data_IF_126852866230
#
_entry.id   IF_126852866230
#
_cell.length_a   1.000
_cell.length_b   1.000
_cell.length_c   1.000
_cell.angle_alpha   90.00
_cell.angle_beta   90.00
_cell.angle_gamma   90.00
#
_symmetry.space_group_name_H-M   'P 1'
#
loop_
_entity.id
_entity.type
_entity.pdbx_description
1 polymer ?
#
# COMPACT_ATOMS: atom_id res chain seq x y z
N UNK A 1 46.96 -46.39 -43.47
CA UNK A 1 47.25 -44.56 -43.36
C UNK A 1 45.43 -43.92 -43.27
N UNK A 2 45.93 -43.48 -42.16
CA UNK A 2 44.56 -42.47 -41.57
C UNK A 2 44.94 -41.47 -40.63
N UNK A 3 45.07 -40.45 -41.74
CA UNK A 3 45.38 -39.42 -41.06
C UNK A 3 44.55 -38.65 -40.66
N UNK A 4 43.77 -38.29 -39.01
CA UNK A 4 42.81 -36.93 -39.02
C UNK A 4 43.28 -35.80 -39.30
N UNK A 5 42.61 -34.84 -39.64
CA UNK A 5 42.75 -33.97 -39.66
C UNK A 5 43.61 -32.98 -38.59
N UNK A 6 43.79 -31.97 -38.24
CA UNK A 6 44.24 -30.99 -36.93
C UNK A 6 43.25 -30.42 -37.33
N UNK A 7 42.34 -30.43 -35.76
CA UNK A 7 41.69 -29.40 -35.22
C UNK A 7 41.93 -28.16 -34.64
N UNK A 8 41.58 -27.36 -35.98
CA UNK A 8 42.19 -25.88 -36.39
C UNK A 8 42.50 -25.21 -34.86
N UNK A 9 42.92 -24.70 -34.45
CA UNK A 9 43.21 -23.56 -33.03
C UNK A 9 42.33 -22.86 -33.69
N UNK A 10 42.20 -21.92 -34.50
CA UNK A 10 40.86 -21.23 -34.51
C UNK A 10 39.46 -21.28 -34.19
N UNK A 11 38.89 -22.99 -33.71
CA UNK A 11 37.74 -22.97 -33.14
C UNK A 11 37.72 -22.71 -31.82
N UNK A 12 38.93 -23.44 -30.96
CA UNK A 12 39.51 -22.82 -29.83
C UNK A 12 39.54 -21.42 -29.28
N UNK A 13 39.40 -20.35 -29.76
CA UNK A 13 40.16 -19.31 -29.88
C UNK A 13 38.24 -18.03 -29.60
N UNK A 14 37.66 -19.28 -30.42
CA UNK A 14 35.78 -18.70 -30.62
C UNK A 14 35.58 -18.85 -29.26
N UNK A 15 35.53 -19.89 -28.27
CA UNK A 15 35.05 -20.17 -27.16
C UNK A 15 35.46 -19.52 -25.87
N UNK A 16 36.34 -18.33 -26.30
CA UNK A 16 36.62 -17.87 -24.66
C UNK A 16 36.27 -16.53 -24.74
N UNK A 17 35.25 -16.21 -25.61
CA UNK A 17 34.60 -14.49 -25.40
C UNK A 17 33.21 -14.99 -24.94
N UNK A 18 33.14 -15.02 -23.53
CA UNK A 18 32.04 -15.25 -22.26
C UNK A 18 32.06 -13.35 -22.49
N UNK A 19 30.78 -12.78 -23.18
CA UNK A 19 30.37 -11.76 -22.45
C UNK A 19 30.38 -11.43 -21.24
N UNK A 20 30.75 -10.43 -20.17
CA UNK A 20 30.21 -10.37 -18.72
C UNK A 20 29.14 -10.19 -18.91
N UNK A 21 28.76 -11.19 -17.51
CA UNK A 21 27.02 -11.45 -16.90
C UNK A 21 26.55 -9.85 -17.39
N UNK A 22 25.42 -10.33 -17.94
CA UNK A 22 24.89 -8.67 -18.39
C UNK A 22 24.14 -8.48 -16.72
N UNK A 23 24.53 -7.09 -16.44
CA UNK A 23 24.22 -6.21 -15.23
C UNK A 23 22.94 -6.63 -14.90
N UNK A 24 22.48 -7.58 -13.62
CA UNK A 24 21.04 -7.16 -13.56
C UNK A 24 19.91 -5.67 -13.71
N UNK A 25 18.80 -5.65 -14.06
CA UNK A 25 18.20 -4.61 -13.65
C UNK A 25 17.64 -4.28 -12.57
N UNK A 26 17.16 -3.03 -12.61
CA UNK A 26 16.61 -2.40 -10.83
C UNK A 26 15.93 -4.23 -10.09
N UNK A 27 14.90 -3.71 -11.23
CA UNK A 27 13.78 -4.78 -10.90
C UNK A 27 14.43 -6.50 -10.51
N UNK A 28 15.56 -6.63 -11.71
CA UNK A 28 16.19 -7.84 -11.15
C UNK A 28 16.83 -8.16 -9.93
N UNK A 29 17.27 -7.08 -9.79
CA UNK A 29 18.39 -6.96 -8.83
C UNK A 29 17.31 -7.07 -7.05
N UNK A 30 16.43 -6.08 -6.85
CA UNK A 30 15.22 -6.06 -6.28
C UNK A 30 14.59 -7.62 -5.94
N UNK A 31 14.12 -8.26 -6.84
CA UNK A 31 13.29 -9.82 -7.03
C UNK A 31 14.42 -10.43 -6.17
N UNK A 32 16.01 -10.36 -7.00
CA UNK A 32 16.97 -11.16 -6.40
C UNK A 32 16.99 -11.18 -4.83
N UNK A 33 17.05 -10.08 -4.38
CA UNK A 33 17.01 -9.88 -2.95
C UNK A 33 15.92 -10.13 -2.10
N UNK A 34 14.77 -9.78 -2.68
CA UNK A 34 13.45 -10.59 -2.08
C UNK A 34 13.82 -12.19 -2.34
N UNK A 35 14.42 -12.79 -2.81
CA UNK A 35 14.15 -14.04 -2.96
C UNK A 35 15.75 -14.54 -2.08
N UNK A 36 16.39 -13.67 -1.19
CA UNK A 36 17.15 -14.05 -0.21
C UNK A 36 17.17 -15.13 0.90
N UNK A 37 17.73 -16.24 1.21
CA UNK A 37 17.01 -17.29 2.33
C UNK A 37 16.36 -16.25 3.71
N UNK A 38 17.38 -15.36 4.04
CA UNK A 38 16.89 -14.21 5.37
C UNK A 38 15.91 -13.49 5.23
N UNK A 39 15.82 -12.92 3.76
CA UNK A 39 14.61 -12.11 3.77
C UNK A 39 12.68 -13.26 3.55
N UNK A 40 12.87 -14.16 2.89
CA UNK A 40 12.33 -15.02 2.77
C UNK A 40 11.60 -15.10 4.49
N UNK A 41 12.33 -15.81 5.47
CA UNK A 41 12.03 -15.94 6.66
C UNK A 41 11.68 -14.93 7.13
N UNK A 42 12.20 -13.61 7.01
CA UNK A 42 11.16 -12.86 7.42
C UNK A 42 10.05 -12.41 7.35
N UNK A 43 9.93 -12.46 6.02
CA UNK A 43 8.60 -12.29 5.53
C UNK A 43 7.46 -13.56 5.94
N UNK A 44 7.91 -15.18 5.65
CA UNK A 44 7.32 -15.85 6.29
C UNK A 44 7.20 -15.58 8.10
N UNK A 45 8.12 -14.73 8.61
CA UNK A 45 7.61 -14.74 10.03
C UNK A 45 6.62 -13.40 10.32
N UNK A 46 6.32 -12.62 9.41
CA UNK A 46 5.55 -11.76 9.19
C UNK A 46 3.95 -11.81 8.99
N UNK A 47 4.38 -13.06 8.09
CA UNK A 47 2.82 -13.45 7.53
C UNK A 47 1.88 -14.53 7.83
N UNK A 48 0.60 -14.42 7.65
CA UNK A 48 -0.21 -15.15 8.28
C UNK A 48 -0.41 -16.35 8.16
N UNK A 49 -0.55 -17.65 8.81
CA UNK A 49 -0.65 -18.90 8.04
C UNK A 49 -0.56 -19.52 6.82
N UNK A 50 -2.05 -18.74 6.35
CA UNK A 50 -2.62 -19.27 5.13
C UNK A 50 -1.36 -18.48 3.58
N UNK A 51 -0.78 -17.75 3.87
CA UNK A 51 0.12 -17.26 2.75
C UNK A 51 1.74 -17.61 3.11
N UNK A 52 2.12 -17.60 2.03
CA UNK A 52 3.59 -18.54 1.90
C UNK A 52 4.29 -17.15 1.30
N UNK A 53 6.29 -17.00 1.88
CA UNK A 53 6.91 -16.09 1.20
C UNK A 53 6.90 -15.96 -0.26
N UNK A 54 6.88 -17.01 -0.58
CA UNK A 54 6.66 -17.40 -2.24
C UNK A 54 6.01 -16.74 -2.83
N UNK A 55 4.74 -17.10 -2.42
CA UNK A 55 3.54 -16.34 -2.96
C UNK A 55 3.51 -14.97 -2.92
N UNK A 56 3.93 -13.98 -1.51
CA UNK A 56 4.18 -12.72 -1.14
C UNK A 56 5.05 -11.66 -2.76
N UNK A 57 6.50 -12.99 -2.30
CA UNK A 57 7.03 -12.61 -3.45
C UNK A 57 6.68 -12.61 -5.07
N UNK A 58 5.96 -13.70 -5.37
CA UNK A 58 5.32 -13.07 -6.59
C UNK A 58 4.26 -12.23 -7.07
N UNK A 59 3.47 -12.02 -6.36
CA UNK A 59 2.72 -10.61 -6.08
C UNK A 59 3.47 -9.43 -6.16
N UNK A 60 4.69 -9.07 -5.32
CA UNK A 60 5.56 -8.53 -5.27
C UNK A 60 5.78 -8.31 -6.58
N UNK A 61 6.55 -9.26 -7.06
CA UNK A 61 7.27 -9.31 -8.70
C UNK A 61 6.27 -8.42 -9.28
N UNK A 62 4.96 -8.50 -9.64
CA UNK A 62 3.97 -8.82 -10.56
C UNK A 62 3.94 -6.49 -9.58
N UNK A 63 3.77 -6.78 -9.39
CA UNK A 63 3.36 -5.31 -8.41
C UNK A 63 4.76 -4.54 -8.95
N UNK A 64 5.98 -4.67 -8.95
CA UNK A 64 6.93 -3.97 -9.21
C UNK A 64 6.97 -3.93 -11.08
N UNK A 65 6.32 -4.81 -11.63
CA UNK A 65 6.32 -5.08 -13.67
C UNK A 65 5.17 -4.23 -13.65
N UNK A 66 3.92 -3.96 -12.91
CA UNK A 66 3.02 -2.57 -13.37
C UNK A 66 3.26 -1.57 -13.14
N UNK A 67 4.22 -1.32 -11.75
CA UNK A 67 4.68 -0.12 -11.80
C UNK A 67 6.40 0.17 -11.60
N UNK A 68 7.75 -0.06 -12.91
CA UNK A 68 8.72 0.02 -12.41
C UNK A 68 9.26 1.04 -11.76
N UNK A 69 8.73 2.06 -11.25
CA UNK A 69 9.37 3.51 -10.79
C UNK A 69 9.62 2.14 -9.05
N UNK A 70 8.65 1.57 -8.64
CA UNK A 70 9.20 0.94 -7.35
C UNK A 70 10.33 0.34 -7.10
N UNK A 71 11.00 -0.37 -8.41
CA UNK A 71 12.11 -0.58 -8.07
C UNK A 71 13.24 0.63 -8.77
N UNK A 72 13.16 1.49 -8.45
CA UNK A 72 13.79 2.54 -8.01
C UNK A 72 14.04 3.29 -7.30
N UNK A 73 13.11 2.98 -5.94
CA UNK A 73 12.60 3.69 -4.55
C UNK A 73 13.63 2.71 -3.79
N UNK A 74 13.48 3.83 -2.51
CA UNK A 74 14.77 3.21 -1.40
C UNK A 74 13.98 2.01 -1.05
N UNK A 75 15.58 0.76 -1.27
CA UNK A 75 14.77 -0.74 -0.81
C UNK A 75 14.51 -0.93 0.54
N UNK A 76 15.12 0.02 1.88
CA UNK A 76 14.32 -0.03 3.05
C UNK A 76 12.91 0.53 3.06
N UNK A 77 12.42 0.98 2.57
CA UNK A 77 10.96 1.58 2.48
C UNK A 77 10.14 0.83 2.02
N UNK A 78 10.77 -0.16 0.91
CA UNK A 78 10.34 -0.93 -0.39
C UNK A 78 10.07 -2.52 0.75
N UNK A 79 11.24 -2.78 1.48
CA UNK A 79 10.99 -3.88 2.47
C UNK A 79 10.18 -3.48 3.21
N UNK A 80 10.10 -2.25 4.20
CA UNK A 80 8.94 -2.22 5.43
C UNK A 80 7.78 -2.38 4.88
N UNK A 81 7.46 -1.43 3.61
CA UNK A 81 6.17 -2.10 2.85
C UNK A 81 5.13 -3.35 3.18
N UNK A 82 6.75 -3.98 2.52
CA UNK A 82 6.04 -5.20 2.25
C UNK A 82 5.96 -5.91 3.50
N UNK A 83 7.17 -5.97 4.21
CA UNK A 83 6.26 -6.42 5.74
C UNK A 83 5.57 -6.09 6.60
N UNK A 84 5.28 -4.50 6.28
CA UNK A 84 3.77 -3.81 6.80
C UNK A 84 2.56 -4.69 6.10
N UNK A 85 2.86 -5.11 5.13
CA UNK A 85 1.53 -6.01 3.84
C UNK A 85 1.49 -6.78 4.99
N UNK A 86 2.24 -7.74 4.83
CA UNK A 86 2.56 -8.79 5.67
C UNK A 86 2.01 -9.37 6.65
N UNK A 87 2.58 -8.27 7.55
CA UNK A 87 1.70 -8.31 9.26
C UNK A 87 0.65 -8.26 9.17
N UNK A 88 -0.36 -7.46 8.07
CA UNK A 88 -1.75 -7.45 8.27
C UNK A 88 -1.99 -8.55 7.60
N UNK A 89 -1.69 -9.51 6.77
CA UNK A 89 -2.33 -9.92 5.81
C UNK A 89 -3.11 -9.66 4.67
N UNK A 90 -2.40 -8.50 4.12
CA UNK A 90 -2.82 -7.57 2.75
C UNK A 90 -2.22 -8.15 1.64
N UNK A 91 -2.82 -8.58 1.06
CA UNK A 91 -1.88 -8.80 -0.80
C UNK A 91 -2.12 -7.30 -1.15
N UNK A 92 -0.79 -6.78 -1.70
CA UNK A 92 -0.60 -5.79 -2.89
C UNK A 92 -1.40 -5.99 -4.13
N UNK A 93 -2.07 -4.89 -4.14
CA UNK A 93 -2.58 -5.10 -5.63
C UNK A 93 -3.81 -4.46 -6.35
N UNK A 94 -4.04 -3.99 -7.16
CA UNK A 94 -5.45 -3.20 -7.83
C UNK A 94 -6.20 -4.24 -8.02
N UNK A 95 -6.50 -5.54 -7.64
CA UNK A 95 -7.43 -6.69 -8.12
C UNK A 95 -8.72 -6.66 -6.94
N UNK A 96 -8.07 -6.52 -5.87
CA UNK A 96 -8.76 -6.84 -5.15
C UNK A 96 -9.03 -5.47 -3.93
N UNK A 97 -8.34 -4.45 -4.76
CA UNK A 97 -8.13 -3.14 -3.79
C UNK A 97 -8.03 -3.05 -2.12
N UNK A 98 -7.07 -4.33 -1.46
CA UNK A 98 -7.40 -4.24 -0.33
C UNK A 98 -5.63 -3.75 -0.29
N UNK A 99 -4.65 -3.13 -0.68
CA UNK A 99 -3.66 -2.29 -0.47
C UNK A 99 -2.56 -2.43 -1.61
N UNK A 100 -1.66 -1.26 -1.66
CA UNK A 100 -1.31 -0.49 -2.79
C UNK A 100 0.37 -0.25 -2.05
N UNK A 101 1.27 -0.46 -2.92
CA UNK A 101 2.50 0.06 -2.77
C UNK A 101 2.56 1.21 -4.27
N UNK A 102 2.66 1.78 -3.39
CA UNK A 102 3.09 3.41 -3.93
C UNK A 102 4.67 4.54 -3.81
N UNK A 103 5.35 4.89 -4.96
CA UNK A 103 6.23 6.01 -4.39
C UNK A 103 5.57 7.03 -4.07
N UNK A 104 6.76 7.34 -3.08
CA UNK A 104 6.38 9.22 -2.61
C UNK A 104 7.87 9.48 -2.66
N UNK A 105 7.67 10.89 -2.88
CA UNK A 105 8.85 11.41 -3.05
C UNK A 105 9.14 12.00 -1.43
N UNK A 106 10.54 11.96 -0.68
CA UNK A 106 10.51 12.06 0.57
C UNK A 106 11.01 13.67 0.43
N UNK A 107 11.12 14.88 0.45
CA UNK A 107 11.14 16.42 0.55
C UNK A 107 11.73 16.65 1.68
N UNK A 108 13.08 17.29 1.60
CA UNK A 108 13.72 18.03 2.86
C UNK A 108 13.99 19.04 2.29
N UNK A 109 13.58 20.34 3.53
CA UNK A 109 14.01 21.57 3.41
C UNK A 109 15.48 21.99 3.33
N UNK A 110 16.58 22.31 2.30
CA UNK A 110 17.74 22.85 2.15
C UNK A 110 17.75 24.07 3.17
N UNK A 111 18.86 23.59 4.27
CA UNK A 111 19.06 24.76 5.04
C UNK A 111 19.59 25.98 4.56
N UNK A 112 20.54 25.67 3.78
CA UNK A 112 21.20 26.90 2.76
C UNK A 112 20.18 27.63 2.01
N UNK A 113 19.70 26.84 1.25
CA UNK A 113 18.86 27.75 -0.12
C UNK A 113 17.47 27.66 0.32
N UNK A 114 16.89 27.07 1.49
CA UNK A 114 15.50 26.89 1.86
C UNK A 114 14.28 26.71 0.54
N UNK A 115 15.14 25.87 -0.50
CA UNK A 115 14.27 24.91 -1.52
C UNK A 115 14.01 23.56 -0.74
N UNK A 116 12.81 22.82 -1.10
CA UNK A 116 12.38 22.08 -0.92
C UNK A 116 13.40 20.90 -1.73
N UNK A 117 13.83 19.92 -1.56
CA UNK A 117 14.52 18.95 -2.80
C UNK A 117 14.28 17.87 -2.06
N UNK A 118 13.99 16.94 -3.69
CA UNK A 118 13.68 15.18 -3.35
C UNK A 118 14.89 14.67 -2.68
N UNK A 119 14.98 14.04 -1.52
CA UNK A 119 16.06 13.81 -0.99
C UNK A 119 16.13 12.26 -0.69
N UNK A 120 14.79 11.34 -0.93
CA UNK A 120 14.48 10.22 -1.78
C UNK A 120 13.39 9.89 -2.18
N UNK A 121 13.19 8.50 -3.17
CA UNK A 121 11.99 8.43 -3.06
C UNK A 121 11.29 7.03 -2.35
N UNK A 122 10.78 7.09 -1.50
CA UNK A 122 10.16 5.93 -0.66
C UNK A 122 9.21 5.70 -1.14
N UNK A 123 8.91 3.92 -0.89
CA UNK A 123 7.36 3.29 -1.20
C UNK A 123 6.48 3.17 0.42
N UNK A 124 5.58 3.16 -0.03
CA UNK A 124 4.53 3.47 1.06
C UNK A 124 3.82 3.01 0.85
N UNK A 125 3.03 2.35 1.91
CA UNK A 125 1.94 1.55 1.89
C UNK A 125 0.26 1.89 2.02
N UNK A 126 -0.32 2.13 1.17
CA UNK A 126 -1.47 2.24 0.98
C UNK A 126 -2.53 1.62 1.14
N UNK A 127 -3.46 1.41 2.22
CA UNK A 127 -4.64 0.67 2.25
C UNK A 127 -6.04 0.98 1.80
N UNK A 128 -6.21 0.32 0.47
CA UNK A 128 -7.51 0.86 0.04
C UNK A 128 -8.90 0.19 1.17
N UNK A 129 -10.06 1.05 1.30
CA UNK A 129 -11.48 0.44 1.95
C UNK A 129 -11.71 -0.60 1.90
N UNK A 130 -11.57 -1.76 0.79
CA UNK A 130 -11.67 -2.95 0.91
C UNK A 130 -10.94 -3.62 2.14
N UNK A 131 -9.79 -3.07 2.20
CA UNK A 131 -8.59 -4.17 3.09
C UNK A 131 -8.67 -3.24 4.44
N UNK A 132 -9.41 -2.09 4.51
CA UNK A 132 -9.94 -1.59 5.93
C UNK A 132 -11.40 -2.35 6.44
N UNK A 133 -11.72 -2.89 5.23
CA UNK A 133 -13.63 -3.65 5.93
C UNK A 133 -12.83 -4.88 5.89
N UNK A 134 -12.14 -5.75 4.96
CA UNK A 134 -11.74 -7.01 5.25
C UNK A 134 -10.70 -7.23 6.95
N UNK A 135 -9.94 -6.30 7.17
CA UNK A 135 -9.21 -6.09 8.30
C UNK A 135 -10.25 -6.20 9.48
N UNK A 136 -11.50 -5.69 9.70
CA UNK A 136 -12.25 -5.09 11.24
C UNK A 136 -13.00 -6.26 10.89
N UNK A 137 -13.51 -7.12 9.78
CA UNK A 137 -14.71 -8.27 10.09
C UNK A 137 -13.75 -9.36 10.57
N UNK A 138 -12.30 -9.29 10.43
CA UNK A 138 -11.44 -10.42 10.73
C UNK A 138 -11.33 -10.26 12.79
N UNK A 139 -11.59 -8.93 13.07
CA UNK A 139 -11.84 -9.34 14.41
C UNK A 139 -13.12 -9.94 15.26
N UNK A 140 -13.70 -10.50 13.81
CA UNK A 140 -14.80 -11.64 14.58
C UNK A 140 -15.72 -10.62 15.32
N UNK A 141 -15.81 -9.25 15.68
CA UNK A 141 -17.11 -8.38 16.40
C UNK A 141 -17.74 -7.95 15.41
N UNK A 142 -17.52 -7.46 13.90
CA UNK A 142 -17.87 -6.83 12.77
C UNK A 142 -18.93 -7.76 12.17
N UNK A 143 -19.91 -7.47 12.06
CA UNK A 143 -21.32 -8.17 10.77
C UNK A 143 -20.63 -7.70 9.68
N UNK A 144 -20.96 -6.33 9.67
CA UNK A 144 -20.61 -5.66 8.76
C UNK A 144 -20.43 -4.13 8.65
N UNK A 145 -19.47 -3.45 7.01
CA UNK A 145 -19.11 -1.96 7.28
C UNK A 145 -19.88 -1.58 6.05
N UNK A 146 -19.93 -0.62 5.61
CA UNK A 146 -20.79 0.11 4.75
C UNK A 146 -20.81 1.42 4.82
N UNK A 147 -19.98 1.98 3.50
CA UNK A 147 -20.54 3.28 3.25
C UNK A 147 -21.49 3.99 2.02
N UNK A 148 -21.86 4.88 2.03
CA UNK A 148 -22.76 5.41 1.09
C UNK A 148 -22.53 7.40 0.96
N UNK A 149 -22.95 7.76 -0.37
CA UNK A 149 -23.04 9.09 -0.24
C UNK A 149 -24.75 9.53 -0.15
N UNK A 150 -24.48 10.12 0.28
CA UNK A 150 -26.14 11.46 0.66
C UNK A 150 -25.92 12.46 -0.19
N UNK A 151 -26.82 12.09 -1.70
CA UNK A 151 -27.19 13.60 -1.79
C UNK A 151 -28.29 14.79 -2.15
N UNK A 152 -28.08 15.72 -2.82
CA UNK A 152 -29.55 16.35 -2.62
C UNK A 152 -30.85 15.85 -3.00
N UNK A 153 -31.79 16.05 -2.30
CA UNK A 153 -32.84 15.33 -2.67
C UNK A 153 -33.39 13.93 -1.90
N UNK A 154 -32.34 13.08 -1.47
CA UNK A 154 -31.97 12.76 -0.30
C UNK A 154 -33.00 13.11 1.17
N UNK A 155 -33.15 11.64 1.65
CA UNK A 155 -34.06 12.21 3.21
C UNK A 155 -32.99 11.33 4.01
N UNK A 156 -32.18 12.52 4.60
CA UNK A 156 -31.45 12.24 5.21
C UNK A 156 -31.21 12.61 6.92
N UNK A 157 -31.39 11.95 7.82
CA UNK A 157 -31.83 12.37 9.14
C UNK A 157 -30.77 11.52 10.08
N UNK A 158 -29.77 12.08 10.88
CA UNK A 158 -28.60 11.58 11.89
C UNK A 158 -29.16 12.07 13.19
N UNK A 159 -28.96 11.53 14.34
CA UNK A 159 -29.10 11.99 15.67
C UNK A 159 -27.75 10.96 16.82
N UNK A 160 -26.75 12.29 17.10
CA UNK A 160 -25.30 11.33 17.83
C UNK A 160 -25.98 11.40 19.16
N UNK A 161 -27.29 11.31 19.96
CA UNK A 161 -27.72 11.70 21.51
C UNK A 161 -27.23 10.60 21.64
N UNK A 162 -27.49 10.01 23.02
CA UNK A 162 -27.87 8.87 23.77
C UNK A 162 -27.94 7.69 23.18
N UNK A 163 -29.51 8.02 22.31
CA UNK A 163 -29.80 6.82 21.48
C UNK A 163 -29.48 7.23 19.87
N UNK A 164 -28.16 6.89 19.40
CA UNK A 164 -27.94 7.32 18.06
C UNK A 164 -28.62 6.68 16.90
N UNK A 165 -29.03 7.59 16.35
CA UNK A 165 -29.81 6.80 14.82
C UNK A 165 -29.29 7.87 13.59
N UNK A 166 -29.76 6.97 12.53
CA UNK A 166 -29.49 7.32 11.24
C UNK A 166 -30.45 6.51 10.18
N UNK A 167 -30.94 7.58 9.49
CA UNK A 167 -31.72 7.32 8.54
C UNK A 167 -31.73 7.77 7.17
N UNK A 168 -31.73 6.73 6.06
CA UNK A 168 -30.80 7.15 4.64
C UNK A 168 -32.19 6.77 3.85
N UNK A 169 -33.01 7.45 3.11
CA UNK A 169 -33.90 6.97 1.97
C UNK A 169 -33.50 7.65 0.64
N UNK A 170 -32.43 7.29 -0.28
CA UNK A 170 -32.41 7.31 -1.57
C UNK A 170 -33.25 8.16 -2.26
N UNK A 171 -32.88 9.03 -3.04
CA UNK A 171 -33.59 9.57 -4.39
C UNK A 171 -33.45 8.67 -5.21
N UNK A 172 -33.89 9.59 -6.29
CA UNK A 172 -33.45 8.68 -7.72
C UNK A 172 -32.43 9.23 -8.52
N UNK A 173 -31.85 10.29 -8.39
CA UNK A 173 -31.16 11.05 -8.95
C UNK A 173 -29.71 10.72 -8.75
N UNK A 174 -28.89 10.20 -9.16
CA UNK A 174 -27.40 10.00 -8.99
C UNK A 174 -26.82 10.83 -9.17
N UNK A 175 -26.97 11.85 -10.41
CA UNK A 175 -26.54 12.99 -10.52
C UNK A 175 -26.30 13.89 -9.79
N UNK A 176 -27.52 14.03 -8.92
CA UNK A 176 -27.67 15.44 -7.93
C UNK A 176 -26.53 15.42 -7.16
N UNK A 177 -26.27 16.59 -6.18
CA UNK A 177 -24.82 17.12 -5.37
C UNK A 177 -24.71 16.27 -4.45
N UNK A 178 -23.52 15.67 -4.08
CA UNK A 178 -23.21 15.04 -2.80
C UNK A 178 -23.31 15.90 -1.94
N UNK A 179 -23.92 15.89 -0.27
CA UNK A 179 -24.05 16.34 0.62
C UNK A 179 -23.44 16.13 1.44
N UNK A 180 -23.36 14.97 1.94
CA UNK A 180 -22.83 13.89 2.95
C UNK A 180 -22.02 12.90 2.90
N UNK A 181 -21.64 12.09 3.23
CA UNK A 181 -20.99 10.81 3.20
C UNK A 181 -20.89 10.11 4.66
N UNK A 182 -21.50 8.87 4.30
CA UNK A 182 -21.79 8.12 6.02
C UNK A 182 -20.75 6.72 6.18
N UNK A 183 -20.38 6.51 6.77
CA UNK A 183 -19.74 4.94 7.15
C UNK A 183 -20.66 4.22 8.23
N UNK A 184 -21.49 2.51 8.22
CA UNK A 184 -21.92 2.30 9.03
C UNK A 184 -21.40 1.28 9.57
N UNK A 185 -21.24 0.57 10.51
CA UNK A 185 -20.70 -0.91 11.21
C UNK A 185 -21.78 -1.39 12.26
N UNK A 186 -22.15 -2.49 11.81
CA UNK A 186 -22.96 -3.36 12.85
C UNK A 186 -22.30 -4.19 13.33
N UNK A 187 -22.40 -4.25 14.96
CA UNK A 187 -21.55 -5.44 15.60
C UNK A 187 -22.23 -6.57 15.87
N UNK A 188 -21.72 -7.71 16.44
CA UNK A 188 -22.18 -8.88 16.54
C UNK A 188 -23.36 -8.97 17.69
N UNK A 189 -23.05 -8.25 18.87
CA UNK A 189 -23.37 -8.02 19.92
C UNK A 189 -25.07 -6.67 19.90
N UNK A 190 -25.20 -6.43 18.22
CA UNK A 190 -26.56 -5.76 17.84
C UNK A 190 -26.08 -3.96 18.20
N UNK A 191 -24.75 -3.97 18.32
CA UNK A 191 -23.99 -2.47 18.83
C UNK A 191 -24.29 -1.83 17.09
N UNK A 192 -24.26 -0.67 17.03
CA UNK A 192 -24.33 0.06 15.90
C UNK A 192 -23.24 1.15 15.69
N UNK A 193 -22.37 1.28 15.19
CA UNK A 193 -21.89 2.95 15.36
C UNK A 193 -21.43 3.15 13.49
N UNK A 194 -21.97 4.48 13.95
CA UNK A 194 -21.51 5.29 12.27
C UNK A 194 -20.98 6.85 12.41
N UNK A 195 -20.37 7.17 11.45
CA UNK A 195 -19.76 8.19 11.04
C UNK A 195 -20.22 8.85 10.19
N UNK A 196 -21.15 10.13 10.26
CA UNK A 196 -21.10 11.20 9.20
C UNK A 196 -20.05 12.14 8.88
N UNK A 197 -19.73 12.42 7.56
CA UNK A 197 -18.96 13.59 7.37
C UNK A 197 -19.89 13.97 6.14
N UNK A 198 -19.69 15.97 6.37
CA UNK A 198 -20.65 16.29 5.38
C UNK A 198 -19.27 16.44 4.18
N UNK A 199 -19.92 17.28 3.21
CA UNK A 199 -19.20 17.34 1.73
C UNK A 199 -17.81 18.20 2.26
N UNK A 200 -18.06 19.59 2.65
CA UNK A 200 -16.86 20.34 3.23
C UNK A 200 -15.93 19.73 4.17
N UNK A 201 -16.41 18.61 4.87
CA UNK A 201 -15.56 18.00 5.81
C UNK A 201 -14.46 16.99 5.09
N UNK A 202 -15.08 16.25 4.26
CA UNK A 202 -14.25 15.70 3.14
C UNK A 202 -13.77 16.31 2.11
N UNK A 203 -13.93 17.03 1.64
CA UNK A 203 -13.28 18.39 0.96
C UNK A 203 -11.73 18.99 1.69
N UNK A 204 -12.01 19.36 2.95
CA UNK A 204 -11.25 19.53 3.67
C UNK A 204 -9.97 18.58 4.13
N UNK A 205 -9.82 17.05 4.29
CA UNK A 205 -9.55 15.93 3.92
C UNK A 205 -8.73 15.88 2.40
N UNK A 206 -9.27 16.20 1.23
CA UNK A 206 -9.38 16.52 -0.09
C UNK A 206 -7.57 17.37 -0.37
N UNK A 207 -7.98 18.14 0.19
CA UNK A 207 -7.25 19.51 0.31
C UNK A 207 -5.47 19.48 1.09
N UNK A 208 -5.78 18.55 2.02
CA UNK A 208 -4.90 17.91 2.83
C UNK A 208 -3.66 16.89 2.28
N UNK A 209 -4.50 15.69 1.37
CA UNK A 209 -4.25 14.50 0.81
C UNK A 209 -3.05 15.74 -0.45
N UNK A 210 -1.83 14.85 -0.45
CA UNK A 210 -0.77 14.91 -1.71
C UNK A 210 -1.54 14.40 -2.53
N UNK A 211 -2.66 13.61 -2.95
CA UNK A 211 -3.23 13.30 -4.27
C UNK A 211 -4.47 14.29 -4.22
N UNK A 212 -4.40 15.41 -3.66
CA UNK A 212 -5.60 16.09 -2.99
C UNK A 212 -6.60 16.21 -4.88
N UNK A 213 -5.67 16.89 -5.49
CA UNK A 213 -6.07 17.64 -7.39
C UNK A 213 -5.60 16.87 -8.18
N UNK A 214 -5.44 15.50 -7.80
CA UNK A 214 -4.37 14.64 -9.47
C UNK A 214 -5.17 12.95 -8.48
N UNK A 215 -5.16 12.04 -9.66
CA UNK A 215 -5.11 10.88 -9.29
C UNK A 215 -6.70 10.14 -8.84
N UNK A 216 -7.16 9.46 -7.64
CA UNK A 216 -8.41 9.16 -7.19
C UNK A 216 -9.35 9.89 -6.92
N UNK A 217 -8.81 11.25 -6.26
CA UNK A 217 -9.76 12.12 -6.37
C UNK A 217 -10.12 13.45 -7.05
N UNK A 218 -9.60 13.04 -8.21
CA UNK A 218 -10.03 13.86 -9.47
C UNK A 218 -10.96 12.84 -10.27
N UNK A 219 -11.06 11.44 -10.24
CA UNK A 219 -11.37 10.69 -11.23
C UNK A 219 -12.63 9.46 -10.67
N UNK A 220 -12.08 9.89 -9.28
CA UNK A 220 -13.23 8.45 -8.12
C UNK A 220 -13.61 8.91 -7.15
N UNK A 221 -14.01 10.63 -7.08
CA UNK A 221 -14.16 11.27 -5.66
C UNK A 221 -14.91 10.19 -4.60
N UNK A 222 -15.99 10.17 -5.11
CA UNK A 222 -16.57 9.27 -3.65
C UNK A 222 -16.11 7.83 -3.51
N UNK A 223 -15.48 7.22 -4.21
CA UNK A 223 -14.74 5.82 -3.76
C UNK A 223 -13.59 6.33 -2.56
N UNK A 224 -12.87 7.38 -2.85
CA UNK A 224 -12.12 8.32 -1.90
C UNK A 224 -12.81 9.10 -0.42
N UNK A 225 -13.89 9.76 -0.75
CA UNK A 225 -14.89 10.02 0.07
C UNK A 225 -15.42 8.94 0.91
N UNK A 226 -15.65 7.79 0.55
CA UNK A 226 -16.21 6.67 1.49
C UNK A 226 -14.93 5.76 2.19
N UNK A 227 -13.91 5.97 1.51
CA UNK A 227 -12.25 5.86 2.11
C UNK A 227 -12.28 6.12 3.42
N UNK A 228 -12.12 8.21 3.35
CA UNK A 228 -11.99 8.90 4.30
C UNK A 228 -13.22 8.85 5.51
N UNK A 229 -14.46 8.43 4.99
CA UNK A 229 -15.51 8.30 6.43
C UNK A 229 -15.27 6.78 6.92
N UNK A 230 -14.81 5.63 6.12
CA UNK A 230 -14.92 4.44 7.10
C UNK A 230 -13.60 4.38 7.91
N UNK A 231 -12.23 5.47 7.38
CA UNK A 231 -11.38 5.28 8.27
C UNK A 231 -11.74 5.83 9.79
N UNK A 232 -12.67 7.07 9.38
CA UNK A 232 -12.96 8.03 10.61
C UNK A 232 -13.60 6.56 11.93
N UNK A 233 -14.36 6.10 11.35
CA UNK A 233 -15.77 5.43 12.18
C UNK A 233 -14.45 3.93 12.41
N UNK A 234 -13.44 3.77 11.48
CA UNK A 234 -12.65 2.61 12.22
C UNK A 234 -12.12 2.88 13.10
N UNK A 235 -11.31 4.06 13.87
CA UNK A 235 -11.08 4.37 15.16
C UNK A 235 -12.25 3.76 16.36
N UNK A 236 -13.13 3.79 16.54
CA UNK A 236 -14.06 3.18 17.17
C UNK A 236 -14.61 1.69 16.90
N UNK A 237 -13.98 0.99 15.96
CA UNK A 237 -14.69 0.00 16.26
C UNK A 237 -13.52 -0.84 16.92
N UNK A 238 -14.11 -2.24 18.03
CA UNK A 238 -13.15 -3.17 18.71
C UNK A 238 -12.41 -4.15 17.75
N UNK A 239 -11.21 -3.54 16.98
CA UNK A 239 -10.18 -3.95 16.20
C UNK A 239 -9.04 -4.20 16.77
N UNK A 240 -8.27 -5.29 16.34
CA UNK A 240 -6.77 -5.18 17.02
C UNK A 240 -6.03 -3.55 16.99
N UNK A 241 -4.89 -3.47 18.05
CA UNK A 241 -4.37 -3.00 17.74
C UNK A 241 -2.75 -2.67 16.78
N UNK A 242 -3.02 -3.74 16.49
CA UNK A 242 -2.09 -3.48 14.92
C UNK A 242 -3.11 -3.22 13.75
N UNK A 243 -3.93 -3.21 13.81
CA UNK A 243 -5.16 -2.88 12.90
C UNK A 243 -5.29 -1.69 12.89
N UNK A 244 -5.64 -0.93 13.84
CA UNK A 244 -6.03 0.00 14.46
C UNK A 244 -4.76 1.09 13.80
N UNK A 245 -3.30 0.38 14.37
CA UNK A 245 -2.01 1.19 13.92
C UNK A 245 -1.70 1.49 12.35
N UNK A 246 -2.09 0.66 11.65
CA UNK A 246 -2.62 0.51 10.21
C UNK A 246 -3.00 1.66 9.53
N UNK A 247 -4.24 1.84 10.45
CA UNK A 247 -4.84 2.68 9.40
C UNK A 247 -4.30 3.86 9.88
N UNK A 248 -3.53 4.28 10.78
CA UNK A 248 -2.94 5.64 11.55
C UNK A 248 -1.90 5.45 10.33
N UNK A 249 -1.23 4.70 9.67
CA UNK A 249 -0.26 4.81 9.06
C UNK A 249 -0.79 5.28 7.86
N UNK A 250 -1.77 4.55 7.30
CA UNK A 250 -2.50 4.95 6.00
C UNK A 250 -2.96 6.25 6.06
N UNK A 251 -3.41 6.74 7.37
CA UNK A 251 -3.30 8.51 7.58
C UNK A 251 -2.36 9.03 7.16
N UNK A 252 -1.21 8.75 7.59
CA UNK A 252 0.34 9.74 7.69
C UNK A 252 0.60 9.35 6.10
N UNK A 253 0.47 8.71 5.89
CA UNK A 253 0.54 8.00 4.03
C UNK A 253 -0.44 9.34 3.08
N UNK A 254 -1.86 9.51 3.34
CA UNK A 254 -2.72 10.12 2.32
C UNK A 254 -2.33 11.58 2.75
N UNK A 255 -2.17 12.40 3.86
CA UNK A 255 -1.07 13.50 4.11
C UNK A 255 0.01 13.81 3.96
N UNK A 256 0.52 12.73 3.27
CA UNK A 256 2.00 12.77 2.61
C UNK A 256 3.34 12.98 3.74
N UNK A 257 2.84 12.06 4.61
CA UNK A 257 3.62 12.44 5.89
C UNK A 257 4.37 10.71 5.94
N UNK A 258 5.91 10.57 5.68
CA UNK A 258 6.52 9.45 6.09
C UNK A 258 6.23 8.40 6.93
N UNK A 259 5.85 7.40 6.37
CA UNK A 259 5.12 5.95 7.19
C UNK A 259 6.77 5.67 8.09
N UNK A 260 8.14 5.92 7.77
CA UNK A 260 9.16 5.50 8.41
C UNK A 260 9.03 3.99 7.94
N UNK A 261 8.80 3.59 7.04
CA UNK A 261 9.10 2.62 6.69
C UNK A 261 10.30 2.11 6.91
N UNK A 262 11.14 2.90 6.66
CA UNK A 262 12.63 2.24 6.12
C UNK A 262 13.50 2.24 7.05
N UNK A 263 12.98 2.69 8.82
CA UNK A 263 13.31 2.55 9.82
C UNK A 263 12.67 1.41 10.84
N UNK A 264 11.62 0.32 10.23
CA UNK A 264 11.02 -0.65 11.14
C UNK A 264 12.09 -1.55 10.82
N UNK A 265 13.19 -1.90 10.18
CA UNK A 265 13.79 -3.07 9.97
C UNK A 265 15.68 -2.40 10.58
N UNK A 266 15.75 -2.65 11.86
CA UNK A 266 17.07 -2.61 12.37
C UNK A 266 17.68 -3.45 12.57
N UNK A 267 17.61 -4.82 11.87
CA UNK A 267 18.85 -5.99 11.48
C UNK A 267 19.64 -5.29 10.36
N UNK A 268 20.81 -5.79 10.88
CA UNK A 268 22.38 -5.16 10.18
C UNK A 268 22.05 -5.57 8.60
N UNK A 269 21.88 -4.28 7.63
CA UNK A 269 21.78 -4.56 6.06
C UNK A 269 23.37 -4.13 5.60
N UNK A 270 24.03 -5.05 5.47
CA UNK A 270 25.46 -4.92 4.93
C UNK A 270 24.94 -5.23 3.33
N UNK A 271 25.30 -3.74 2.94
CA UNK A 271 24.94 -4.60 1.05
C UNK A 271 26.35 -4.85 0.93
N UNK A 272 26.59 -6.38 0.50
CA UNK A 272 27.44 -6.76 -0.05
C UNK A 272 27.82 -6.19 -1.37
N UNK A 273 28.61 -5.52 -1.38
CA UNK A 273 29.14 -4.67 -2.43
C UNK A 273 29.91 -5.60 -3.62
N UNK A 274 29.43 -6.16 -4.45
CA UNK A 274 30.31 -7.31 -5.20
C UNK A 274 31.55 -7.46 -5.58
N UNK A 275 32.49 -6.18 -4.97
CA UNK A 275 34.03 -5.85 -5.40
C UNK A 275 34.16 -7.36 -4.99
N UNK A 276 34.49 -8.67 -5.70
CA UNK A 276 35.44 -9.50 -5.63
C UNK A 276 36.56 -8.57 -5.90
N UNK A 277 37.68 -8.28 -5.26
CA UNK A 277 38.69 -8.51 -5.32
C UNK A 277 39.80 -9.45 -5.38
N UNK A 278 40.99 -9.65 -6.04
CA UNK A 278 42.12 -10.35 -6.07
C UNK A 278 41.43 -12.49 -6.82
#
# INVERSE_FOLDING_TARGET
MSSQPPIATADLQKTQQSKPPAEKSPEQTLVAFMNQPAMKNQLAAALPRHMTADRMIRIITTEIRKNPELAGCNQQSFIGSVVQCSQLGLEPGNSLGHAYLLPFNKNKKNPSTGKWEVVSKDVQLIIGYRGMIDLARRSGQIVSISARTVREGDEFKFEYGLNETLTHIPGENEDAKITHVYAVAKLKDGGVQFEVMTFKQVEKVRSQSKAGNSGPWSTHWEEMAKKTVIRRLFKYLPVSIEMQKAVIMDEKAEAGVDQENASVIHGEYSVVDGSSEE
#
